data_IF_228788168350
#
_entry.id   IF_228788168350
#
_cell.length_a   1.000
_cell.length_b   1.000
_cell.length_c   1.000
_cell.angle_alpha   90.00
_cell.angle_beta   90.00
_cell.angle_gamma   90.00
#
_symmetry.space_group_name_H-M   'P 1'
#
loop_
_entity.id
_entity.type
_entity.pdbx_description
1 polymer ?
#
# COMPACT_ATOMS: atom_id res chain seq x y z
N UNK A 1 -4.10 33.70 -16.58
CA UNK A 1 -4.74 32.55 -16.72
C UNK A 1 -3.80 31.31 -16.14
N UNK A 2 -3.75 31.04 -14.32
CA UNK A 2 -2.80 30.25 -13.84
C UNK A 2 -4.24 29.99 -12.30
N UNK A 3 -4.49 28.82 -12.81
CA UNK A 3 -5.78 27.64 -12.19
C UNK A 3 -5.36 27.53 -10.75
N UNK A 4 -6.13 27.95 -9.50
CA UNK A 4 -5.50 27.79 -7.98
C UNK A 4 -5.34 26.61 -7.90
N UNK A 5 -4.57 26.14 -7.48
CA UNK A 5 -3.92 25.15 -6.49
C UNK A 5 -5.19 24.98 -5.35
N UNK A 6 -5.95 24.38 -5.08
CA UNK A 6 -7.15 24.27 -4.02
C UNK A 6 -6.41 22.76 -2.85
N UNK A 7 -5.68 23.52 -2.12
CA UNK A 7 -4.83 22.66 -0.89
C UNK A 7 -6.34 22.41 -0.22
N UNK A 8 -6.79 21.00 -0.34
CA UNK A 8 -7.86 20.75 0.45
C UNK A 8 -7.79 19.25 1.29
N UNK A 9 -7.82 20.02 2.39
CA UNK A 9 -8.56 18.60 3.59
C UNK A 9 -7.64 17.86 4.10
N UNK A 10 -6.74 18.43 5.40
CA UNK A 10 -6.21 17.27 6.02
C UNK A 10 -7.89 16.45 6.84
N UNK A 11 -7.69 15.28 6.92
CA UNK A 11 -8.54 14.28 7.24
C UNK A 11 -8.10 13.91 8.72
N UNK A 12 -8.35 13.89 9.60
CA UNK A 12 -8.20 13.27 10.79
C UNK A 12 -7.71 11.86 11.00
N UNK A 13 -6.73 11.04 11.40
CA UNK A 13 -6.50 9.93 11.64
C UNK A 13 -7.11 8.81 12.96
N UNK A 14 -7.95 8.82 12.76
CA UNK A 14 -8.76 8.47 12.96
C UNK A 14 -8.26 6.34 13.43
N UNK A 15 -6.94 6.40 14.01
CA UNK A 15 -6.84 4.91 14.15
C UNK A 15 -7.81 3.88 14.50
N UNK A 16 -8.17 2.72 13.94
CA UNK A 16 -8.92 1.54 15.02
C UNK A 16 -8.61 1.03 13.96
N UNK A 17 -7.63 0.14 14.48
CA UNK A 17 -7.59 -1.17 14.10
C UNK A 17 -8.47 -2.79 13.88
N UNK A 18 -8.54 -2.20 13.04
CA UNK A 18 -9.73 -3.70 12.69
C UNK A 18 -9.00 -4.22 11.44
N UNK A 19 -9.46 -5.78 11.11
CA UNK A 19 -8.59 -6.18 9.85
C UNK A 19 -8.78 -5.67 8.90
N UNK A 20 -7.86 -4.99 8.19
CA UNK A 20 -8.27 -3.85 6.80
C UNK A 20 -7.80 -5.00 5.98
N UNK A 21 -8.85 -4.62 5.02
CA UNK A 21 -8.92 -5.51 3.53
C UNK A 21 -7.61 -4.77 2.96
N UNK A 22 -7.13 -5.24 1.63
CA UNK A 22 -6.08 -5.09 0.96
C UNK A 22 -6.39 -3.75 0.42
N UNK A 23 -7.32 -2.82 0.08
CA UNK A 23 -8.08 -1.88 -0.13
C UNK A 23 -8.22 -0.57 0.82
N UNK A 24 -8.63 -1.16 2.12
CA UNK A 24 -8.15 0.27 2.70
C UNK A 24 -6.70 0.50 2.91
N UNK A 25 -5.62 -0.65 3.10
CA UNK A 25 -4.16 -0.44 3.27
C UNK A 25 -4.06 0.60 2.34
N UNK A 26 -4.56 0.30 0.92
CA UNK A 26 -3.71 1.07 -0.22
C UNK A 26 -4.21 2.44 -0.17
N UNK A 27 -5.40 2.67 0.12
CA UNK A 27 -5.95 4.09 0.47
C UNK A 27 -5.39 4.83 2.05
N UNK A 28 -5.05 3.92 3.03
CA UNK A 28 -4.27 4.28 4.02
C UNK A 28 -3.17 5.12 3.59
N UNK A 29 -2.16 3.88 2.59
CA UNK A 29 -0.90 4.07 1.96
C UNK A 29 -0.98 5.18 1.51
N UNK A 30 -1.70 5.85 0.32
CA UNK A 30 -1.49 6.79 -0.50
C UNK A 30 -2.02 7.93 0.49
N UNK A 31 -2.80 7.88 1.75
CA UNK A 31 -2.99 9.23 2.46
C UNK A 31 -1.76 9.30 3.20
N UNK A 32 -1.56 8.56 3.90
CA UNK A 32 0.15 9.03 4.71
C UNK A 32 1.13 9.28 3.97
N UNK A 33 1.34 8.98 2.78
CA UNK A 33 2.46 9.52 1.45
C UNK A 33 1.85 10.69 0.69
N UNK A 34 0.45 11.36 0.73
CA UNK A 34 0.24 12.21 0.44
C UNK A 34 -0.06 12.23 -1.00
N UNK A 35 -0.60 10.89 -1.69
CA UNK A 35 -0.17 11.05 -3.05
C UNK A 35 -1.28 11.21 -3.97
N UNK A 36 -1.71 11.65 -5.01
CA UNK A 36 -2.56 11.86 -5.77
C UNK A 36 -3.00 10.45 -6.84
N UNK A 37 -3.55 10.16 -7.33
CA UNK A 37 -3.96 8.56 -8.17
C UNK A 37 -3.22 9.21 -9.62
N UNK A 38 -3.16 10.15 -10.16
CA UNK A 38 -2.01 10.56 -11.17
C UNK A 38 -0.37 10.12 -10.70
N UNK A 39 -0.23 10.37 -9.54
CA UNK A 39 1.32 10.90 -9.28
C UNK A 39 1.51 9.03 -8.86
N UNK A 40 0.41 8.39 -8.25
CA UNK A 40 0.84 6.93 -8.25
C UNK A 40 0.67 6.53 -9.78
N UNK A 41 -0.10 6.72 -10.53
CA UNK A 41 -0.14 6.52 -11.61
C UNK A 41 1.30 6.37 -12.57
N UNK A 42 1.88 7.30 -12.28
CA UNK A 42 2.98 7.92 -13.29
C UNK A 42 4.34 7.29 -11.77
N UNK A 43 4.02 6.56 -11.14
CA UNK A 43 5.49 6.12 -10.31
C UNK A 43 5.61 4.66 -10.15
N UNK A 44 4.43 4.30 -10.43
CA UNK A 44 4.51 2.55 -10.44
C UNK A 44 3.12 1.87 -11.85
N UNK A 45 3.45 2.78 -12.75
CA UNK A 45 3.01 2.53 -14.53
C UNK A 45 1.56 1.64 -14.02
N UNK A 46 0.57 1.76 -13.12
CA UNK A 46 -1.35 1.69 -13.03
C UNK A 46 -1.85 2.81 -13.03
N UNK A 47 -2.75 2.60 -14.16
CA UNK A 47 -3.59 3.51 -14.65
C UNK A 47 -4.56 3.74 -13.27
N UNK A 48 -4.95 5.45 -13.45
CA UNK A 48 -6.02 6.11 -12.40
C UNK A 48 -7.28 5.01 -12.37
N UNK A 49 -7.66 4.79 -13.31
CA UNK A 49 -8.63 4.10 -13.14
C UNK A 49 -8.66 2.24 -12.92
N UNK A 50 -7.83 2.08 -12.76
CA UNK A 50 -7.20 0.46 -12.28
C UNK A 50 -6.98 1.00 -10.83
N UNK A 51 -6.31 1.74 -10.33
CA UNK A 51 -5.81 2.14 -8.77
C UNK A 51 -7.22 2.53 -8.18
N UNK A 52 -8.26 3.46 -9.06
CA UNK A 52 -9.03 3.56 -8.38
C UNK A 52 -10.66 2.48 -8.30
N UNK A 53 -10.14 1.50 -9.07
CA UNK A 53 -11.03 0.01 -8.44
C UNK A 53 -10.08 -0.78 -7.59
N UNK A 54 -9.22 -0.67 -7.47
CA UNK A 54 -8.59 -1.40 -6.21
C UNK A 54 -8.82 -0.78 -4.82
N UNK A 55 -8.78 0.54 -4.62
CA UNK A 55 -9.75 0.92 -4.02
C UNK A 55 -11.07 0.87 -3.17
N UNK A 56 -11.78 0.13 -4.40
CA UNK A 56 -13.01 -0.17 -3.97
C UNK A 56 -13.10 -1.71 -3.84
N UNK A 57 -14.46 -2.06 -3.07
CA UNK A 57 -14.82 -3.22 -2.41
C UNK A 57 -15.26 -4.32 -3.70
N UNK A 58 -15.18 -3.77 -4.92
CA UNK A 58 -16.06 -4.54 -5.88
C UNK A 58 -14.83 -5.66 -6.50
N UNK A 59 -13.68 -5.04 -6.58
CA UNK A 59 -12.32 -5.95 -7.47
C UNK A 59 -11.22 -6.46 -6.90
N UNK A 60 -11.57 -7.88 -6.70
CA UNK A 60 -11.23 -8.89 -5.64
C UNK A 60 -9.65 -9.33 -6.48
N UNK A 61 -9.35 -9.04 -7.99
CA UNK A 61 -8.74 -9.74 -8.64
C UNK A 61 -7.22 -8.38 -8.77
N UNK A 62 -6.89 -8.27 -8.06
CA UNK A 62 -5.32 -7.59 -8.74
C UNK A 62 -4.37 -8.58 -9.01
N UNK A 63 -4.34 -7.90 -10.04
CA UNK A 63 -2.66 -8.95 -10.42
C UNK A 63 -1.70 -9.14 -9.61
N UNK A 64 -0.90 -10.41 -9.19
CA UNK A 64 -0.16 -10.18 -8.05
C UNK A 64 1.26 -9.31 -8.27
N UNK A 65 1.68 -9.69 -9.98
CA UNK A 65 2.92 -8.49 -10.27
C UNK A 65 2.52 -6.90 -9.86
N UNK A 66 0.99 -6.32 -9.67
CA UNK A 66 0.78 -5.18 -9.38
C UNK A 66 0.57 -4.89 -7.98
N UNK A 67 0.52 -5.85 -6.72
CA UNK A 67 0.86 -5.84 -5.43
C UNK A 67 2.60 -5.91 -5.41
N UNK A 68 3.03 -6.42 -6.23
CA UNK A 68 4.58 -6.63 -5.67
C UNK A 68 5.56 -5.44 -6.33
N UNK A 69 4.80 -4.38 -7.39
CA UNK A 69 5.04 -3.19 -7.95
C UNK A 69 4.51 -2.30 -6.61
N UNK A 70 3.63 -2.13 -5.99
CA UNK A 70 3.19 -1.56 -4.99
C UNK A 70 4.03 -1.73 -3.26
N UNK A 71 3.87 -3.23 -3.34
CA UNK A 71 4.55 -3.49 -2.09
C UNK A 71 6.43 -2.86 -2.27
N UNK A 72 7.36 -2.52 -3.59
CA UNK A 72 8.12 -1.95 -3.71
C UNK A 72 8.33 -0.46 -3.78
N UNK A 73 6.96 -0.15 -4.48
CA UNK A 73 6.64 1.85 -4.54
C UNK A 73 6.73 1.95 -3.13
N UNK A 74 5.55 1.54 -1.79
CA UNK A 74 5.48 1.71 -0.87
C UNK A 74 6.96 1.26 0.21
N UNK A 75 8.00 0.79 -0.03
CA UNK A 75 8.60 -0.47 0.74
C UNK A 75 7.79 -0.80 1.65
N UNK A 76 6.71 -1.38 1.37
CA UNK A 76 6.31 -2.56 2.31
C UNK A 76 6.41 -4.23 2.14
N UNK A 77 5.67 -5.20 2.59
CA UNK A 77 6.02 -6.70 2.30
C UNK A 77 4.70 -6.55 1.64
N UNK A 78 4.29 -7.81 0.24
CA UNK A 78 3.45 -7.67 -0.39
C UNK A 78 2.72 -7.94 0.64
N UNK A 79 2.84 -9.14 1.73
CA UNK A 79 2.26 -9.83 2.78
C UNK A 79 1.31 -8.61 3.72
N UNK A 80 2.04 -7.79 3.93
CA UNK A 80 1.30 -6.79 4.47
C UNK A 80 0.27 -5.73 3.65
N UNK A 81 0.71 -5.84 2.52
CA UNK A 81 -0.53 -5.09 1.22
C UNK A 81 -1.94 -6.33 1.18
N UNK A 82 -1.62 -7.36 1.27
CA UNK A 82 -2.67 -8.39 1.31
C UNK A 82 -3.74 -8.82 2.41
N UNK A 83 -3.04 -8.42 3.18
CA UNK A 83 -3.73 -8.61 4.57
C UNK A 83 -3.05 -9.81 5.46
N UNK A 84 -1.86 -10.61 5.13
CA UNK A 84 -1.59 -11.86 5.30
C UNK A 84 -1.06 -11.90 6.80
N UNK A 85 -0.55 -10.23 6.85
CA UNK A 85 0.37 -9.79 8.23
C UNK A 85 -0.68 -10.31 9.57
N UNK A 86 -1.22 -11.33 9.84
CA UNK A 86 -1.04 -11.82 11.36
C UNK A 86 -0.17 -11.56 12.11
N UNK A 87 -0.10 -10.07 12.54
CA UNK A 87 1.74 -9.74 13.76
C UNK A 87 1.81 -10.85 14.33
N UNK A 88 2.76 -11.41 13.90
CA UNK A 88 3.17 -12.85 14.38
C UNK A 88 4.46 -11.65 14.85
N UNK A 89 5.30 -11.62 15.98
CA UNK A 89 6.42 -11.05 16.38
C UNK A 89 7.12 -11.84 16.39
N UNK A 90 7.73 -12.86 15.41
CA UNK A 90 8.51 -13.89 14.89
C UNK A 90 9.74 -12.84 15.71
N UNK A 91 10.13 -13.50 17.12
CA UNK A 91 11.24 -13.60 17.19
C UNK A 91 12.65 -13.90 16.42
N UNK A 92 13.42 -12.82 16.57
CA UNK A 92 14.55 -12.28 15.73
C UNK A 92 15.50 -13.81 15.71
N UNK A 93 15.44 -14.38 14.66
CA UNK A 93 16.43 -15.76 14.45
C UNK A 93 17.59 -15.13 14.15
N UNK A 94 18.32 -15.36 15.20
CA UNK A 94 20.06 -14.92 15.34
C UNK A 94 20.38 -15.84 14.31
N UNK A 95 21.10 -15.33 13.06
CA UNK A 95 21.60 -16.15 11.80
C UNK A 95 23.30 -16.63 12.92
N UNK A 96 23.15 -18.33 13.10
CA UNK A 96 23.99 -19.17 13.29
C UNK A 96 24.61 -19.24 11.95
N UNK A 97 25.60 -18.92 11.03
CA UNK A 97 26.00 -19.29 10.04
C UNK A 97 26.95 -20.50 10.20
N UNK A 98 26.59 -21.93 9.25
CA UNK A 98 27.73 -22.54 9.37
C UNK A 98 28.56 -22.34 9.41
N UNK A 99 29.81 -22.69 10.15
CA UNK A 99 30.80 -22.64 8.65
C UNK A 99 31.03 -24.01 7.63
N UNK A 100 31.45 -23.43 6.44
CA UNK A 100 31.87 -24.15 5.48
C UNK A 100 33.32 -24.57 5.92
N UNK A 101 33.86 -25.63 6.24
CA UNK A 101 34.96 -26.27 6.34
C UNK A 101 35.60 -26.65 4.63
#
# INVERSE_FOLDING_TARGET
MRTGRKLKQGKEDTVMNVALTIQERLKDLRVERGLTLEQLEQRTGISKSALGSYETEDYKDISHTRIVTLAKFYSVSADYLVGADRKQKTPKRRSCRPAFE
#
